data_IF_631625464110
#
_entry.id   IF_631625464110
#
_cell.length_a   1.000
_cell.length_b   1.000
_cell.length_c   1.000
_cell.angle_alpha   90.00
_cell.angle_beta   90.00
_cell.angle_gamma   90.00
#
_symmetry.space_group_name_H-M   'P 1'
#
loop_
_entity.id
_entity.type
_entity.pdbx_description
1 polymer ?
#
# COMPACT_ATOMS: atom_id res chain seq x y z
N UNK A 1 6.48 14.26 -17.86
CA UNK A 1 5.73 15.17 -16.49
C UNK A 1 4.32 13.59 -16.30
N UNK A 2 4.12 13.17 -15.53
CA UNK A 2 3.38 12.03 -15.29
C UNK A 2 2.21 12.78 -14.60
N UNK A 3 1.11 12.75 -15.43
CA UNK A 3 -0.12 13.17 -14.84
C UNK A 3 -1.11 12.41 -13.66
N UNK A 4 -0.99 13.07 -12.54
CA UNK A 4 -1.81 12.21 -11.15
C UNK A 4 -3.61 11.91 -11.51
N UNK A 5 -3.30 10.90 -11.23
CA UNK A 5 -4.26 10.06 -11.27
C UNK A 5 -5.84 11.44 -10.60
N UNK A 6 -7.12 11.27 -10.95
CA UNK A 6 -8.32 12.28 -10.40
C UNK A 6 -8.59 11.75 -9.43
N UNK A 7 -9.00 11.40 -8.29
CA UNK A 7 -9.59 10.81 -7.12
C UNK A 7 -11.21 11.01 -7.39
N UNK A 8 -11.66 11.15 -7.86
CA UNK A 8 -12.95 10.85 -8.01
C UNK A 8 -13.93 9.18 -7.90
N UNK A 9 -13.89 8.94 -7.59
CA UNK A 9 -14.15 7.51 -7.32
C UNK A 9 -14.53 7.24 -5.76
N UNK A 10 -14.99 7.49 -5.00
CA UNK A 10 -15.43 6.95 -3.66
C UNK A 10 -15.46 5.36 -3.81
N UNK A 11 -14.71 4.43 -2.85
CA UNK A 11 -14.86 3.16 -2.71
C UNK A 11 -15.79 3.04 -0.94
N UNK A 12 -16.91 2.15 -1.69
CA UNK A 12 -17.77 1.70 -0.41
C UNK A 12 -16.69 1.88 1.26
N UNK A 13 -17.03 1.90 1.90
CA UNK A 13 -16.36 1.85 3.36
C UNK A 13 -15.76 0.46 3.92
N UNK A 14 -15.02 0.11 3.71
CA UNK A 14 -14.83 -1.22 4.22
C UNK A 14 -14.11 -2.10 2.52
N UNK A 15 -14.01 -1.69 1.41
CA UNK A 15 -14.30 -2.58 0.22
C UNK A 15 -12.20 -2.66 0.24
N UNK A 16 -11.51 -1.64 0.61
CA UNK A 16 -10.09 -1.61 0.76
C UNK A 16 -10.02 -2.56 1.16
N UNK A 17 -9.92 -2.69 3.00
CA UNK A 17 -9.97 -3.56 3.84
C UNK A 17 -10.26 -4.94 3.74
N UNK A 18 -11.27 -5.43 2.92
CA UNK A 18 -11.49 -7.20 2.28
C UNK A 18 -11.17 -7.34 0.68
N UNK A 19 -10.11 -6.00 0.71
CA UNK A 19 -9.15 -6.44 -0.71
C UNK A 19 -8.68 -7.48 -0.86
N UNK A 20 -8.52 -8.32 0.12
CA UNK A 20 -7.04 -9.56 0.44
C UNK A 20 -7.72 -10.71 -0.65
N UNK A 21 -8.88 -10.89 -0.47
CA UNK A 21 -9.21 -12.09 -1.56
C UNK A 21 -9.28 -12.13 -3.24
N UNK A 22 -9.11 -10.48 -3.97
CA UNK A 22 -9.00 -10.23 -4.61
C UNK A 22 -7.73 -10.22 -5.47
N UNK A 23 -6.51 -10.13 -4.17
CA UNK A 23 -4.88 -10.02 -4.19
C UNK A 23 -4.20 -11.23 -5.22
N UNK A 24 -3.62 -11.20 -6.70
CA UNK A 24 -2.79 -12.06 -6.90
C UNK A 24 -1.61 -12.40 -6.48
N UNK A 25 -1.86 -13.37 -5.53
CA UNK A 25 -0.62 -14.22 -4.54
C UNK A 25 0.49 -13.90 -5.62
N UNK A 26 0.26 -13.87 -7.15
CA UNK A 26 1.58 -14.10 -7.79
C UNK A 26 2.41 -12.80 -7.28
N UNK A 27 2.27 -11.53 -7.60
CA UNK A 27 2.25 -10.25 -7.63
C UNK A 27 2.55 -9.60 -6.16
N UNK A 28 1.77 -10.41 -5.16
CA UNK A 28 2.28 -9.98 -3.38
C UNK A 28 2.84 -11.28 -2.43
N UNK A 29 3.05 -10.47 -1.44
CA UNK A 29 3.68 -11.36 -0.64
C UNK A 29 2.86 -11.13 0.62
N UNK A 30 2.62 -12.12 1.85
CA UNK A 30 2.02 -11.78 2.83
C UNK A 30 3.30 -11.65 3.45
N UNK A 31 3.24 -10.57 4.38
CA UNK A 31 4.30 -10.08 5.34
C UNK A 31 4.30 -10.74 6.83
N UNK A 32 5.21 -11.57 7.44
CA UNK A 32 4.57 -12.16 8.36
C UNK A 32 4.26 -11.61 9.34
N UNK A 33 4.17 -11.78 10.38
CA UNK A 33 3.38 -11.66 11.70
C UNK A 33 4.34 -10.62 12.57
N UNK A 34 5.47 -11.55 12.58
CA UNK A 34 6.54 -10.94 13.53
C UNK A 34 7.62 -9.43 12.68
N UNK A 35 7.19 -9.48 11.37
CA UNK A 35 7.56 -8.15 10.66
C UNK A 35 7.39 -7.17 10.45
N UNK A 36 5.69 -7.39 10.81
CA UNK A 36 4.54 -5.73 10.57
C UNK A 36 4.87 -4.69 11.12
N UNK A 37 5.92 -4.55 11.47
CA UNK A 37 7.03 -3.45 11.73
C UNK A 37 7.35 -1.97 10.59
N UNK A 38 7.07 -0.79 10.63
CA UNK A 38 7.32 0.35 9.73
C UNK A 38 8.63 0.39 8.83
N UNK A 39 9.98 0.04 10.02
CA UNK A 39 11.03 -0.25 9.28
C UNK A 39 11.58 -1.39 8.53
N UNK A 40 11.19 -2.62 8.63
CA UNK A 40 10.89 -3.73 8.00
C UNK A 40 10.30 -3.11 6.64
N UNK A 41 9.03 -2.94 6.72
CA UNK A 41 8.36 -2.58 5.79
C UNK A 41 8.63 -1.79 4.82
N UNK A 42 9.38 -0.18 5.64
CA UNK A 42 9.97 0.44 4.67
C UNK A 42 11.02 -0.41 3.03
N UNK A 43 11.72 -0.85 4.33
CA UNK A 43 13.38 -1.29 3.54
C UNK A 43 12.89 -2.41 2.26
N UNK A 44 11.97 -3.13 2.66
CA UNK A 44 11.50 -4.19 2.03
C UNK A 44 10.83 -3.44 0.73
N UNK A 45 9.78 -2.54 1.25
CA UNK A 45 9.56 -1.56 -0.28
C UNK A 45 10.41 -0.67 -1.04
N UNK A 46 11.68 0.15 -0.49
CA UNK A 46 12.95 0.49 -1.01
C UNK A 46 13.89 -0.47 -1.79
N UNK A 47 13.73 -1.76 -1.27
CA UNK A 47 13.90 -2.68 -2.51
C UNK A 47 13.05 -3.47 -3.73
N UNK A 48 12.13 -2.82 -3.67
CA UNK A 48 11.10 -2.76 -4.83
C UNK A 48 11.49 -1.52 -5.60
N UNK A 49 11.26 -0.09 -5.52
CA UNK A 49 11.27 1.07 -6.12
C UNK A 49 12.07 1.76 -5.94
N UNK A 50 12.67 2.72 -6.58
CA UNK A 50 13.33 3.88 -6.49
C UNK A 50 12.53 5.39 -6.50
N UNK A 51 11.44 5.49 -6.57
CA UNK A 51 10.59 6.40 -6.18
C UNK A 51 10.83 6.63 -4.54
N UNK A 52 10.49 7.86 -4.50
CA UNK A 52 10.47 8.20 -2.69
C UNK A 52 9.24 8.97 -2.61
N UNK A 53 8.12 8.79 -3.31
CA UNK A 53 7.28 9.17 -3.47
C UNK A 53 5.97 8.46 -4.11
N UNK A 54 4.76 7.94 -2.91
CA UNK A 54 3.69 7.15 -3.15
C UNK A 54 2.37 7.74 -3.95
N UNK A 55 1.44 7.49 -4.00
CA UNK A 55 0.05 7.51 -4.10
C UNK A 55 -0.43 6.79 -3.03
N UNK A 56 -1.61 7.47 -2.29
CA UNK A 56 -2.03 6.53 -1.33
C UNK A 56 -3.52 6.31 -1.79
N UNK A 57 -4.44 5.15 -1.94
CA UNK A 57 -5.53 4.66 -1.62
C UNK A 57 -5.98 4.45 -0.21
N UNK A 58 -6.97 4.91 0.83
CA UNK A 58 -6.95 4.60 2.28
C UNK A 58 -8.78 4.85 2.37
N UNK A 59 -9.26 4.67 3.46
CA UNK A 59 -10.63 4.23 3.93
C UNK A 59 -10.72 5.60 4.23
N UNK A 60 -9.34 6.35 5.14
CA UNK A 60 -9.42 7.77 5.21
C UNK A 60 -9.48 8.96 4.49
N UNK A 61 -10.40 10.01 4.50
CA UNK A 61 -10.53 10.89 3.78
C UNK A 61 -9.26 11.83 4.09
N UNK A 62 -8.55 11.86 5.10
CA UNK A 62 -7.38 12.84 5.50
C UNK A 62 -5.73 12.20 4.71
N UNK A 63 -5.88 10.91 4.14
CA UNK A 63 -4.87 10.01 3.49
C UNK A 63 -5.38 9.80 1.97
N UNK A 64 -6.54 9.66 2.03
CA UNK A 64 -7.15 9.28 0.48
C UNK A 64 -6.67 10.06 -0.86
N UNK A 65 -6.26 9.66 -1.68
CA UNK A 65 -5.62 10.10 -2.95
C UNK A 65 -4.59 11.57 -3.60
N UNK A 66 -3.92 11.19 -2.06
CA UNK A 66 -2.86 12.00 -1.89
C UNK A 66 -1.33 11.32 -2.49
N UNK A 67 -0.78 12.18 -3.08
CA UNK A 67 0.83 12.10 -3.16
C UNK A 67 1.76 12.47 -2.26
N UNK A 68 2.47 11.58 -1.25
CA UNK A 68 3.62 11.89 -0.22
C UNK A 68 5.02 11.30 0.03
N UNK A 69 5.77 11.62 0.42
CA UNK A 69 6.74 10.08 1.16
C UNK A 69 6.74 8.95 1.19
N UNK A 70 6.95 7.83 1.28
CA UNK A 70 6.80 6.46 0.94
C UNK A 70 6.92 5.83 2.51
N UNK A 71 8.02 6.61 2.86
CA UNK A 71 8.41 6.73 4.90
C UNK A 71 7.24 7.44 5.77
N UNK A 72 6.62 8.17 5.23
CA UNK A 72 5.70 9.25 6.25
C UNK A 72 4.46 8.32 6.08
N UNK A 73 3.89 7.94 4.47
CA UNK A 73 2.92 6.66 4.36
C UNK A 73 2.96 5.80 5.16
N UNK A 74 4.06 4.99 4.98
CA UNK A 74 3.95 3.57 5.85
C UNK A 74 3.47 3.95 7.61
N UNK A 75 4.70 5.02 7.98
CA UNK A 75 4.72 5.68 9.12
C UNK A 75 2.79 5.72 9.78
N UNK A 76 1.79 6.19 8.91
CA UNK A 76 0.64 7.13 9.01
C UNK A 76 -0.25 5.78 8.36
N UNK A 77 -0.40 4.95 7.75
CA UNK A 77 -0.79 3.45 7.16
C UNK A 77 -0.65 2.47 8.74
N UNK A 78 0.07 2.04 8.66
CA UNK A 78 0.60 0.74 9.59
C UNK A 78 0.07 0.91 10.66
N UNK A 79 -0.72 -0.11 10.94
CA UNK A 79 -1.71 -0.72 11.97
C UNK A 79 -2.72 0.44 12.15
N UNK A 80 -3.31 1.02 11.31
CA UNK A 80 -4.70 1.59 11.16
C UNK A 80 -5.76 0.86 11.23
N UNK A 81 -5.49 -0.90 10.69
CA UNK A 81 -6.57 -1.84 10.11
C UNK A 81 -7.29 -0.90 9.41
N UNK A 82 -7.59 0.04 8.78
CA UNK A 82 -9.02 0.75 8.03
C UNK A 82 -8.58 0.04 6.39
N UNK A 83 -7.40 -0.24 6.41
CA UNK A 83 -7.63 -0.64 4.54
C UNK A 83 -7.08 0.23 3.75
N UNK A 84 -5.57 0.26 3.22
CA UNK A 84 -4.77 0.63 2.33
C UNK A 84 -4.17 0.26 1.38
N UNK A 85 -4.01 0.99 0.45
CA UNK A 85 -3.11 0.63 -0.95
C UNK A 85 -1.77 1.73 -0.89
N UNK A 86 -0.88 1.14 -1.03
CA UNK A 86 0.24 2.22 -1.54
C UNK A 86 0.89 2.34 -2.67
N UNK A 87 0.72 2.91 -3.60
CA UNK A 87 0.86 2.46 -5.14
C UNK A 87 2.13 4.04 -5.40
N UNK A 88 3.49 3.36 -6.25
CA UNK A 88 4.27 3.92 -7.26
C UNK A 88 4.16 4.19 -8.47
N UNK A 89 5.10 5.69 -8.93
CA UNK A 89 4.83 5.81 -10.16
C UNK A 89 4.37 5.14 -11.12
N UNK A 90 5.36 3.94 -11.53
CA UNK A 90 4.85 2.99 -12.06
C UNK A 90 3.41 2.78 -12.37
N UNK A 91 2.45 2.77 -11.53
CA UNK A 91 1.18 2.08 -11.35
C UNK A 91 1.14 0.81 -10.71
N UNK A 92 2.53 0.42 -9.88
CA UNK A 92 2.74 -0.64 -9.25
C UNK A 92 2.08 -0.84 -7.68
N UNK A 93 1.43 -1.53 -7.43
CA UNK A 93 1.02 -1.41 -6.24
C UNK A 93 2.34 -2.20 -5.38
N UNK A 94 2.83 -1.69 -4.06
CA UNK A 94 4.03 -2.05 -3.41
C UNK A 94 3.00 -2.30 -2.38
N UNK A 95 2.27 -2.14 -1.73
CA UNK A 95 1.48 -2.18 -0.49
C UNK A 95 0.90 -2.41 0.36
N UNK A 96 -0.23 -2.94 1.08
CA UNK A 96 -1.35 -3.41 1.03
C UNK A 96 -1.90 -3.55 2.67
N UNK A 97 -2.66 -2.65 3.34
CA UNK A 97 -2.99 -2.89 5.01
C UNK A 97 -4.52 -3.40 4.76
N UNK A 98 -4.59 -4.77 5.35
CA UNK A 98 -6.08 -5.40 5.49
C UNK A 98 -6.97 -4.65 6.76
N UNK A 99 -7.71 -4.53 7.30
CA UNK A 99 -8.55 -4.88 8.33
C UNK A 99 -8.00 -5.64 9.40
N UNK A 100 -7.84 -7.04 8.87
CA UNK A 100 -7.07 -8.00 9.48
C UNK A 100 -5.25 -7.46 10.09
N UNK A 101 -5.23 -7.21 11.69
CA UNK A 101 -3.55 -7.11 12.01
C UNK A 101 -2.50 -7.78 11.37
N UNK A 102 -2.86 -9.10 11.23
CA UNK A 102 -2.22 -10.08 10.68
C UNK A 102 -1.91 -10.19 8.92
N UNK A 103 -2.52 -9.41 8.09
CA UNK A 103 -3.17 -9.38 6.92
C UNK A 103 -2.41 -8.04 6.20
N UNK A 104 -0.88 -8.35 6.13
CA UNK A 104 -0.65 -7.21 5.38
C UNK A 104 0.53 -8.10 3.85
N UNK A 105 0.33 -7.14 3.05
CA UNK A 105 0.88 -7.86 1.99
C UNK A 105 2.30 -6.97 1.32
N UNK A 106 3.11 -7.25 0.83
CA UNK A 106 4.09 -6.89 -0.39
C UNK A 106 4.47 -6.86 -1.44
N UNK A 107 4.49 -5.86 -2.73
CA UNK A 107 4.67 -6.33 -3.78
C UNK A 107 5.86 -7.07 -3.92
N UNK A 108 5.73 -8.10 -4.95
CA UNK A 108 6.79 -8.98 -5.67
C UNK A 108 7.28 -8.27 -7.35
N UNK A 109 8.68 -7.79 -7.12
CA UNK A 109 9.23 -7.88 -8.53
C UNK A 109 9.43 -9.03 -9.02
N UNK A 110 9.21 -10.02 -9.91
CA UNK A 110 9.52 -10.78 -10.68
C UNK A 110 10.56 -10.46 -11.61
N UNK A 111 12.02 -10.29 -11.88
CA UNK A 111 12.90 -10.24 -12.79
C UNK A 111 12.19 -11.14 -13.88
N UNK A 112 11.44 -10.90 -15.23
CA UNK A 112 10.95 -12.10 -16.06
C UNK A 112 12.59 -12.01 -17.58
#
# INVERSE_FOLDING_TARGET
>A
MTQKPNSNGGYGFGQLAHFTSELDMKYCKQIPSRYQYADYVIEEIKGLTKSAECYIMHESSDLDGKWMNIEEAIKQILGSNLGAFVIVDNGDIIYHESENIKERYIGVRREG
#
